data_IF_192499660228
#
_entry.id   IF_192499660228
#
_cell.length_a   1.000
_cell.length_b   1.000
_cell.length_c   1.000
_cell.angle_alpha   90.00
_cell.angle_beta   90.00
_cell.angle_gamma   90.00
#
_symmetry.space_group_name_H-M   'P 1'
#
loop_
_entity.id
_entity.type
_entity.pdbx_description
1 polymer ?
#
# COMPACT_ATOMS: atom_id res chain seq x y z
N UNK A 1 -15.03 -6.54 -2.99
CA UNK A 1 -14.15 -5.50 -2.60
C UNK A 1 -13.46 -6.61 -1.72
N UNK A 2 -12.51 -7.48 -1.80
CA UNK A 2 -11.11 -8.03 -1.44
C UNK A 2 -10.47 -6.94 -0.59
N UNK A 3 -10.19 -7.19 0.48
CA UNK A 3 -9.14 -7.12 1.17
C UNK A 3 -9.21 -6.30 2.10
N UNK A 4 -10.85 -5.94 2.36
CA UNK A 4 -11.44 -5.02 3.54
C UNK A 4 -11.12 -5.33 4.58
N UNK A 5 -10.42 -4.42 5.48
CA UNK A 5 -10.25 -4.42 6.95
C UNK A 5 -8.29 -4.20 7.34
N UNK A 6 -8.02 -4.36 8.30
CA UNK A 6 -6.97 -3.28 8.79
C UNK A 6 -5.61 -4.11 8.58
N UNK A 7 -4.32 -3.83 7.79
CA UNK A 7 -3.24 -4.25 7.31
C UNK A 7 -1.86 -3.74 8.02
N UNK A 8 -1.24 -4.66 8.09
CA UNK A 8 0.07 -4.13 8.87
C UNK A 8 1.60 -4.93 8.45
N UNK A 9 2.04 -4.16 7.86
CA UNK A 9 3.45 -4.51 7.07
C UNK A 9 4.98 -3.60 7.73
N UNK A 10 5.83 -4.12 7.35
CA UNK A 10 7.56 -3.42 7.74
C UNK A 10 7.47 -3.29 6.48
N UNK A 11 8.31 -1.84 6.40
CA UNK A 11 8.63 -1.22 5.06
C UNK A 11 10.46 -0.87 5.26
N UNK A 12 11.08 -1.56 5.16
CA UNK A 12 12.62 -1.31 5.13
C UNK A 12 13.03 -0.79 3.38
N UNK A 13 13.22 0.56 3.51
CA UNK A 13 13.87 1.13 1.82
C UNK A 13 15.22 1.96 2.36
N UNK A 14 16.01 2.27 1.22
CA UNK A 14 17.34 3.59 1.91
C UNK A 14 16.64 4.59 1.87
N UNK A 15 15.24 5.21 1.33
CA UNK A 15 15.05 6.56 2.12
C UNK A 15 14.38 6.49 2.78
N UNK A 16 13.12 5.66 3.49
CA UNK A 16 12.34 5.55 4.30
C UNK A 16 12.30 4.32 5.07
N UNK A 17 12.08 4.46 6.39
CA UNK A 17 11.30 2.88 7.38
C UNK A 17 10.58 3.23 8.22
N UNK A 18 9.69 2.21 8.25
CA UNK A 18 8.95 2.49 9.32
C UNK A 18 8.05 0.88 9.07
N UNK A 19 6.60 1.39 10.08
CA UNK A 19 5.44 0.21 9.85
C UNK A 19 4.37 0.68 9.24
N UNK A 20 3.79 0.15 8.43
CA UNK A 20 2.81 1.04 7.60
C UNK A 20 1.94 -0.05 7.61
N UNK A 21 0.68 0.93 8.40
CA UNK A 21 -0.79 0.10 8.69
C UNK A 21 -1.92 0.68 7.40
N UNK A 22 -2.03 -0.01 6.79
CA UNK A 22 -3.64 0.13 5.94
C UNK A 22 -5.00 -0.13 6.22
N UNK A 23 -5.86 0.66 6.54
CA UNK A 23 -7.11 0.87 6.38
C UNK A 23 -7.69 0.53 5.10
N UNK A 24 -8.15 -0.23 4.76
CA UNK A 24 -9.48 -0.76 3.27
C UNK A 24 -10.76 -0.73 3.99
N UNK A 25 -11.55 0.37 3.35
CA UNK A 25 -13.31 0.33 3.66
C UNK A 25 -13.58 0.22 2.32
N UNK A 26 -14.65 -0.70 2.40
CA UNK A 26 -15.85 -0.05 1.21
C UNK A 26 -16.57 1.59 1.69
N UNK A 27 -16.85 2.28 1.06
CA UNK A 27 -17.35 3.26 0.74
C UNK A 27 -17.98 3.42 -0.28
N UNK A 28 -19.32 3.04 0.02
CA UNK A 28 -20.61 3.05 -1.14
C UNK A 28 -20.13 2.54 -3.07
N UNK A 29 -19.25 1.39 -2.56
CA UNK A 29 -18.95 0.44 -3.68
C UNK A 29 -17.73 0.90 -4.01
N UNK A 30 -17.29 1.59 -3.73
CA UNK A 30 -15.44 2.19 -4.37
C UNK A 30 -14.69 2.57 -3.06
N UNK A 31 -13.55 1.65 -3.28
CA UNK A 31 -12.36 1.54 -2.16
C UNK A 31 -12.04 2.91 -1.62
N UNK A 32 -12.21 2.68 -0.21
CA UNK A 32 -11.17 3.97 0.59
C UNK A 32 -10.21 3.24 1.66
N UNK A 33 -9.13 4.28 1.27
CA UNK A 33 -7.46 3.57 2.04
C UNK A 33 -6.99 4.67 2.74
N UNK A 34 -7.12 4.22 4.37
CA UNK A 34 -6.57 5.67 5.43
C UNK A 34 -5.27 4.47 5.31
N UNK A 35 -4.16 5.14 4.93
CA UNK A 35 -2.33 4.98 5.28
C UNK A 35 -2.12 5.82 6.23
N UNK A 36 -1.41 4.93 7.80
CA UNK A 36 -0.80 5.06 8.65
C UNK A 36 0.78 4.88 8.53
N UNK A 37 2.00 5.40 8.19
CA UNK A 37 3.38 4.97 8.74
C UNK A 37 3.65 5.65 9.59
N UNK A 38 4.11 4.30 10.66
CA UNK A 38 5.28 5.13 11.61
C UNK A 38 6.15 4.93 11.47
N UNK A 39 7.09 5.68 11.42
CA UNK A 39 8.58 6.05 10.93
C UNK A 39 9.12 6.67 11.02
N UNK A 40 10.51 6.44 10.20
CA UNK A 40 11.50 7.80 10.08
C UNK A 40 11.58 8.27 8.39
N UNK A 41 11.31 9.32 8.34
CA UNK A 41 11.30 10.18 6.84
C UNK A 41 10.27 9.72 6.00
N UNK A 42 8.86 9.22 7.09
CA UNK A 42 7.90 8.45 6.43
C UNK A 42 7.11 10.19 4.72
N UNK A 43 6.73 9.87 3.81
CA UNK A 43 6.11 10.42 3.10
C UNK A 43 4.74 10.58 2.98
N UNK A 44 3.98 11.33 2.69
CA UNK A 44 3.08 11.29 2.49
C UNK A 44 2.41 10.41 0.90
N UNK A 45 1.52 9.67 1.11
CA UNK A 45 1.07 8.93 -0.22
C UNK A 45 -0.41 8.87 0.12
N UNK A 46 -0.66 9.11 -1.72
CA UNK A 46 -2.30 9.61 -2.40
C UNK A 46 -2.26 8.11 -2.81
N UNK A 47 -3.50 7.50 -3.13
CA UNK A 47 -3.68 6.13 -3.41
C UNK A 47 -5.39 6.80 -4.55
N UNK A 48 -4.80 6.37 -5.94
CA UNK A 48 -5.98 6.36 -7.45
C UNK A 48 -5.81 4.99 -7.63
N UNK A 49 -6.70 5.37 -9.29
CA UNK A 49 -6.70 4.29 -9.88
C UNK A 49 -6.75 2.46 -9.82
N UNK A 50 -7.30 2.49 -8.88
CA UNK A 50 -7.48 1.28 -7.96
C UNK A 50 -8.35 0.16 -8.46
N UNK A 51 -8.09 -1.14 -9.11
CA UNK A 51 -7.92 -2.26 -10.26
C UNK A 51 -8.15 -3.81 -9.29
N UNK A 52 -9.62 -4.72 -9.39
CA UNK A 52 -9.75 -5.58 -8.34
C UNK A 52 -9.22 -6.53 -9.77
N UNK A 53 -8.04 -7.61 -9.61
CA UNK A 53 -7.83 -8.26 -10.23
C UNK A 53 -7.69 -9.69 -9.76
N UNK A 54 -9.07 -10.69 -9.01
CA UNK A 54 -9.39 -12.13 -8.50
C UNK A 54 -8.75 -11.37 -7.00
N UNK A 55 -7.70 -12.27 -6.49
CA UNK A 55 -7.32 -11.50 -4.99
C UNK A 55 -6.22 -10.87 -4.59
N UNK A 56 -5.65 -9.90 -5.87
CA UNK A 56 -5.01 -8.73 -6.28
C UNK A 56 -5.51 -7.69 -6.51
N UNK A 57 -5.45 -6.49 -5.57
CA UNK A 57 -5.79 -5.05 -6.11
C UNK A 57 -4.20 -4.59 -6.85
N UNK A 58 -4.45 -3.82 -7.32
CA UNK A 58 -3.55 -2.89 -8.23
C UNK A 58 -3.81 -1.49 -7.97
N UNK A 59 -2.89 -0.56 -8.08
CA UNK A 59 -3.61 0.67 -7.36
C UNK A 59 -2.34 1.60 -8.20
N UNK A 60 -2.39 3.20 -8.14
CA UNK A 60 -1.47 3.37 -8.19
C UNK A 60 -1.20 5.22 -7.17
N UNK A 61 -0.03 4.86 -6.61
CA UNK A 61 0.18 5.73 -5.17
C UNK A 61 0.85 7.13 -6.24
N UNK A 62 0.52 8.19 -5.25
CA UNK A 62 1.57 9.10 -5.50
C UNK A 62 1.98 9.92 -4.46
N UNK A 63 3.32 10.11 -4.37
CA UNK A 63 3.87 11.03 -3.20
C UNK A 63 4.30 12.22 -2.85
N UNK A 64 4.51 12.97 -1.82
CA UNK A 64 5.04 14.18 -1.77
C UNK A 64 7.00 14.14 -1.88
N UNK A 65 7.17 12.42 -1.50
CA UNK A 65 9.24 12.27 -2.09
C UNK A 65 9.10 12.53 -3.41
N UNK A 66 8.32 11.90 -4.34
CA UNK A 66 8.57 11.36 -5.59
C UNK A 66 7.81 12.44 -6.50
N UNK A 67 7.34 13.72 -6.57
CA UNK A 67 6.86 14.33 -7.27
C UNK A 67 6.42 14.18 -8.89
N UNK A 68 5.26 13.99 -9.03
CA UNK A 68 5.19 14.38 -10.39
C UNK A 68 5.28 12.26 -11.22
N UNK A 69 5.42 11.50 -10.16
CA UNK A 69 6.35 9.98 -10.72
C UNK A 69 4.94 9.53 -9.63
N UNK A 70 4.10 8.82 -10.79
CA UNK A 70 3.16 7.53 -10.41
C UNK A 70 3.98 6.63 -9.57
N UNK A 71 3.54 5.72 -9.06
CA UNK A 71 4.27 4.75 -7.91
C UNK A 71 3.30 3.83 -8.17
N UNK A 72 3.30 2.55 -9.17
CA UNK A 72 2.39 1.52 -9.46
C UNK A 72 2.48 0.63 -8.09
N UNK A 73 1.43 0.27 -7.20
CA UNK A 73 1.38 -0.92 -6.06
C UNK A 73 0.35 -2.15 -6.49
N UNK A 74 0.93 -3.09 -6.05
CA UNK A 74 0.13 -4.11 -6.07
C UNK A 74 -0.08 -4.98 -4.47
N UNK A 75 -1.39 -5.29 -3.77
CA UNK A 75 -1.20 -6.08 -3.46
C UNK A 75 -2.13 -7.30 -3.20
N UNK A 76 -1.87 -8.47 -3.04
CA UNK A 76 -2.31 -9.69 -2.89
C UNK A 76 -2.44 -10.19 -1.67
N UNK A 77 -3.84 -10.68 -1.53
CA UNK A 77 -4.11 -10.87 -0.26
C UNK A 77 -4.50 -12.40 0.04
N UNK A 78 -4.20 -13.35 1.27
CA UNK A 78 -4.47 -14.89 1.33
C UNK A 78 -4.92 -14.54 2.88
N UNK A 79 -5.91 -15.23 2.76
CA UNK A 79 -6.85 -15.11 4.10
C UNK A 79 -6.04 -13.84 5.24
N UNK A 80 -5.14 -13.57 6.36
CA UNK A 80 -4.56 -12.96 7.02
C UNK A 80 -2.90 -12.80 6.60
N UNK A 81 -2.22 -13.05 5.41
CA UNK A 81 -1.55 -12.64 4.85
C UNK A 81 -1.81 -11.41 3.39
N UNK A 82 -1.12 -10.25 3.52
CA UNK A 82 -0.89 -9.48 2.43
C UNK A 82 0.55 -9.25 2.11
N UNK A 83 0.45 -9.79 0.63
CA UNK A 83 1.96 -9.36 0.08
C UNK A 83 2.05 -8.61 -1.00
N UNK A 84 2.20 -7.30 -1.10
CA UNK A 84 2.29 -6.12 -1.93
C UNK A 84 3.84 -6.03 -3.03
N UNK A 85 3.91 -5.31 -3.75
CA UNK A 85 5.03 -4.53 -4.13
C UNK A 85 4.86 -3.06 -4.93
N UNK A 86 5.45 -2.57 -4.63
CA UNK A 86 5.55 -1.19 -4.85
C UNK A 86 6.66 -0.99 -5.83
N UNK A 87 6.74 -0.13 -7.02
CA UNK A 87 7.57 0.50 -7.90
C UNK A 87 8.17 1.30 -7.80
N UNK A 88 9.10 2.01 -6.64
CA UNK A 88 9.86 3.27 -6.09
C UNK A 88 10.20 3.91 -7.35
N UNK A 89 9.82 5.34 -7.50
CA UNK A 89 11.16 5.91 -8.46
C UNK A 89 12.10 5.75 -8.15
N UNK A 90 13.36 5.48 -8.79
CA UNK A 90 15.13 5.54 -8.44
C UNK A 90 15.62 4.23 -7.79
N UNK A 91 14.67 3.76 -6.92
CA UNK A 91 14.74 2.63 -5.74
C UNK A 91 14.57 1.49 -6.67
N UNK A 92 13.58 1.45 -7.57
CA UNK A 92 13.08 0.22 -7.98
C UNK A 92 11.69 -0.92 -7.42
N UNK A 93 11.84 -2.22 -7.64
CA UNK A 93 10.62 -2.99 -7.50
C UNK A 93 11.18 -3.21 -5.68
N UNK A 94 10.13 -2.53 -4.71
CA UNK A 94 10.41 -2.92 -3.32
C UNK A 94 8.94 -4.24 -3.28
N UNK A 95 9.27 -5.28 -2.10
CA UNK A 95 8.82 -6.02 -2.16
C UNK A 95 8.18 -6.01 -0.40
N UNK A 96 6.58 -6.04 0.33
CA UNK A 96 6.15 -5.79 1.28
C UNK A 96 5.23 -7.30 1.95
N UNK A 97 5.68 -7.63 3.06
CA UNK A 97 4.53 -8.83 3.16
C UNK A 97 4.16 -8.25 4.84
N UNK A 98 3.11 -8.43 5.16
CA UNK A 98 1.82 -7.57 5.85
C UNK A 98 0.98 -8.94 6.29
N UNK A 99 0.39 -8.33 7.35
CA UNK A 99 -0.43 -9.37 8.24
C UNK A 99 -1.60 -8.49 8.68
N UNK A 100 -3.10 -9.49 8.99
CA UNK A 100 -3.81 -8.63 9.19
C UNK A 100 -3.85 -8.36 10.58
N UNK A 101 -4.28 -7.30 10.89
CA UNK A 101 -4.44 -6.68 12.56
C UNK A 101 -5.64 -6.74 13.23
N UNK A 102 -7.19 -6.96 12.68
CA UNK A 102 -8.22 -6.93 12.90
C UNK A 102 -9.13 -8.21 13.53
#
# INVERSE_FOLDING_TARGET
MIGIGKWEASINTMLFKGTGRVTISDNNGKYDFKLEIVGENVPEFIVTDVIEEGNTLRAVAESDMFKGKKIPVTATFDKDIVVGTAKLPFIGNIKVKGHRID
#
